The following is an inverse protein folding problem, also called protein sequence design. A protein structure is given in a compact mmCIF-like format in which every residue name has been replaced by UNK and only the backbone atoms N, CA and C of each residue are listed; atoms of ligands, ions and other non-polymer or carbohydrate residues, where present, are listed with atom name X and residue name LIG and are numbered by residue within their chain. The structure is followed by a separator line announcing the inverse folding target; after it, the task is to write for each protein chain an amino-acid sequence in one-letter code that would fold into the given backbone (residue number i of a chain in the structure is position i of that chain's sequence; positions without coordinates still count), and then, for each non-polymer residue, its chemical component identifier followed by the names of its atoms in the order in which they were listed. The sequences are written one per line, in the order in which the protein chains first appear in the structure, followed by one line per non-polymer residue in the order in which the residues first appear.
data_IF_688230339413
#
_entry.id   IF_688230339413
#
_cell.length_a   1.000
_cell.length_b   1.000
_cell.length_c   1.000
_cell.angle_alpha   90.00
_cell.angle_beta   90.00
_cell.angle_gamma   90.00
#
_symmetry.space_group_name_H-M   'P 1'
#
loop_
_entity.id
_entity.type
_entity.pdbx_description
1 polymer ?
#
# COMPACT_ATOMS: atom_id res chain seq x y z
N UNK A 1 20.63 2.35 32.42
CA UNK A 1 20.34 1.91 31.58
C UNK A 1 19.06 2.85 31.34
N UNK A 2 18.94 3.84 29.95
CA UNK A 2 17.75 4.36 30.14
C UNK A 2 16.84 3.53 28.84
N UNK A 3 15.92 3.27 28.97
CA UNK A 3 14.89 2.57 28.13
C UNK A 3 14.09 3.97 27.30
N UNK A 4 15.16 4.39 26.22
CA UNK A 4 14.72 5.18 25.07
C UNK A 4 13.23 4.65 24.61
N UNK A 5 12.06 4.52 24.57
CA UNK A 5 11.02 4.28 23.74
C UNK A 5 11.11 5.04 23.04
N UNK A 6 11.49 5.08 21.78
CA UNK A 6 11.77 5.45 20.52
C UNK A 6 10.63 4.84 20.31
N UNK A 7 9.06 6.08 19.95
CA UNK A 7 8.11 5.79 19.13
C UNK A 7 8.40 5.09 18.15
N UNK A 8 8.14 3.47 17.69
CA UNK A 8 8.08 3.72 16.36
C UNK A 8 6.31 3.99 15.97
N UNK A 9 7.01 4.33 14.63
CA UNK A 9 6.04 4.74 14.04
C UNK A 9 5.43 3.86 13.27
N UNK A 10 4.22 2.81 13.84
CA UNK A 10 3.85 1.16 12.99
C UNK A 10 3.12 1.34 12.11
N UNK A 11 3.67 2.08 10.90
CA UNK A 11 2.60 3.00 10.00
C UNK A 11 3.81 3.09 8.43
N UNK A 12 3.16 3.31 7.43
CA UNK A 12 3.76 3.45 6.11
C UNK A 12 2.81 4.37 5.52
N UNK A 13 2.88 5.64 6.06
CA UNK A 13 1.52 6.32 5.10
C UNK A 13 1.41 7.06 4.10
N UNK A 14 2.72 6.51 3.46
CA UNK A 14 3.03 7.44 2.11
C UNK A 14 1.89 5.74 1.48
N UNK A 15 2.29 4.58 1.91
CA UNK A 15 1.38 3.31 1.06
C UNK A 15 -0.11 3.70 1.02
N UNK A 16 -0.50 4.19 2.15
CA UNK A 16 -2.26 4.53 2.57
C UNK A 16 -2.39 5.89 1.74
N UNK A 17 -1.44 6.83 1.24
CA UNK A 17 -2.12 7.39 0.10
C UNK A 17 -2.06 7.24 -0.88
N UNK A 18 -0.73 6.73 -1.26
CA UNK A 18 -0.87 6.04 -2.27
C UNK A 18 -1.92 5.13 -3.05
N UNK A 19 -2.54 4.22 -2.07
CA UNK A 19 -3.85 3.39 -1.89
C UNK A 19 -4.93 4.26 -2.22
N UNK A 20 -4.84 5.25 -1.38
CA UNK A 20 -6.24 6.14 -1.58
C UNK A 20 -6.69 7.09 -2.82
N UNK A 21 -5.52 7.15 -3.40
CA UNK A 21 -5.07 7.97 -4.81
C UNK A 21 -5.51 7.43 -5.99
N UNK A 22 -4.80 6.12 -5.89
CA UNK A 22 -5.16 5.03 -7.31
C UNK A 22 -6.72 4.34 -7.07
N UNK A 23 -7.57 4.58 -5.74
CA UNK A 23 -8.77 4.31 -6.03
C UNK A 23 -9.72 5.00 -6.52
N UNK A 24 -9.14 6.80 -5.86
CA UNK A 24 -10.19 7.76 -6.99
C UNK A 24 -9.95 7.67 -8.22
N UNK A 25 -8.66 7.39 -8.79
CA UNK A 25 -8.48 7.30 -10.18
C UNK A 25 -10.01 6.59 -11.00
N UNK A 26 -10.15 5.53 -11.25
CA UNK A 26 -10.87 4.32 -11.70
C UNK A 26 -12.24 4.02 -10.79
N UNK A 27 -12.54 4.33 -9.27
CA UNK A 27 -13.72 5.04 -9.21
C UNK A 27 -13.71 6.13 -7.92
N UNK A 28 -14.05 7.61 -8.88
CA UNK A 28 -14.26 8.69 -8.71
C UNK A 28 -15.07 9.33 -7.37
N UNK A 29 -16.21 8.41 -7.90
CA UNK A 29 -17.61 8.62 -6.51
C UNK A 29 -17.75 7.38 -5.64
N UNK A 30 -16.72 6.56 -5.34
CA UNK A 30 -17.06 5.75 -4.60
C UNK A 30 -16.06 6.34 -3.22
N UNK A 31 -16.69 6.25 -2.10
CA UNK A 31 -16.23 6.70 -0.68
C UNK A 31 -15.75 5.94 0.22
N UNK A 32 -15.31 5.66 1.31
CA UNK A 32 -14.62 4.46 2.21
C UNK A 32 -16.01 3.57 2.38
N UNK A 33 -16.95 3.52 1.45
CA UNK A 33 -17.92 2.72 2.05
C UNK A 33 -17.87 1.74 0.99
N UNK A 34 -17.99 2.42 -0.08
CA UNK A 34 -18.28 1.69 -1.48
C UNK A 34 -16.74 0.42 -1.89
N UNK A 35 -15.89 1.78 -2.00
CA UNK A 35 -15.08 0.67 -2.03
C UNK A 35 -14.11 -0.05 -1.49
N UNK A 36 -14.51 -0.13 0.27
CA UNK A 36 -14.57 -1.07 1.16
C UNK A 36 -15.35 -2.23 0.86
N UNK A 37 -16.32 -2.53 0.04
CA UNK A 37 -17.02 -3.59 -0.43
C UNK A 37 -16.40 -4.07 -1.29
N UNK A 38 -16.04 -3.54 -2.21
CA UNK A 38 -15.63 -3.73 -3.57
C UNK A 38 -14.48 -5.01 -3.39
N UNK A 39 -13.60 -4.20 -2.05
CA UNK A 39 -12.58 -5.44 -1.92
C UNK A 39 -12.69 -6.22 -0.67
N UNK A 40 -13.80 -6.19 -0.35
CA UNK A 40 -14.23 -7.33 0.71
C UNK A 40 -13.88 -7.25 2.26
N UNK A 41 -13.63 -6.03 2.40
CA UNK A 41 -13.13 -6.06 3.86
C UNK A 41 -14.54 -4.56 4.65
N UNK A 42 -14.14 -4.47 5.90
CA UNK A 42 -14.81 -3.45 6.58
C UNK A 42 -14.52 -1.62 6.13
N UNK A 43 -15.37 -0.93 6.30
CA UNK A 43 -15.14 0.65 5.71
C UNK A 43 -14.05 1.14 7.17
N UNK A 44 -13.87 0.44 8.13
CA UNK A 44 -12.83 0.34 9.02
C UNK A 44 -11.39 0.02 8.86
N UNK A 45 -11.38 -0.96 8.00
CA UNK A 45 -10.33 -1.25 7.89
C UNK A 45 -9.54 -1.20 6.51
N UNK A 46 -10.69 -0.53 5.27
CA UNK A 46 -10.03 0.68 4.51
C UNK A 46 -9.48 1.44 4.98
N UNK A 47 -10.43 2.36 5.93
CA UNK A 47 -9.45 3.76 7.28
C UNK A 47 -8.03 3.19 7.38
N UNK A 48 -7.97 2.20 7.82
CA UNK A 48 -6.44 1.20 8.62
C UNK A 48 -6.02 1.67 7.59
N UNK A 49 -6.07 0.84 6.29
CA UNK A 49 -5.22 0.70 4.96
C UNK A 49 -5.11 2.03 4.35
N UNK A 50 -5.88 3.10 4.35
CA UNK A 50 -5.31 4.55 3.92
C UNK A 50 -5.07 5.42 4.88
N UNK A 51 -4.26 4.97 6.32
CA UNK A 51 -3.60 5.36 6.84
C UNK A 51 -2.26 5.04 6.96
N UNK A 52 -2.26 3.73 6.26
CA UNK A 52 -0.75 2.79 6.49
C UNK A 52 -0.40 2.08 7.67
N UNK A 53 -1.56 1.88 8.40
CA UNK A 53 -1.85 0.96 9.51
C UNK A 53 -1.06 -0.36 9.60
N UNK A 54 0.14 -0.59 10.17
CA UNK A 54 0.70 -1.90 9.73
C UNK A 54 0.16 -3.25 10.43
N UNK A 55 -0.67 -3.28 11.30
CA UNK A 55 -1.89 -4.34 11.60
C UNK A 55 -2.80 -5.22 10.58
N UNK A 56 -3.06 -3.96 9.15
CA UNK A 56 -3.73 -4.76 8.81
C UNK A 56 -3.09 -5.96 7.63
N UNK A 57 -3.41 -6.96 7.02
CA UNK A 57 -2.42 -7.96 6.24
C UNK A 57 -2.16 -7.48 4.87
N UNK A 58 -1.19 -7.70 4.75
CA UNK A 58 -0.69 -7.56 3.42
C UNK A 58 -1.62 -8.07 2.05
N UNK A 59 -2.14 -9.26 2.26
CA UNK A 59 -2.86 -9.68 2.01
C UNK A 59 -3.95 -9.30 1.44
N UNK A 60 -5.18 -7.69 1.83
CA UNK A 60 -5.54 -7.00 2.27
C UNK A 60 -5.17 -6.20 1.34
N UNK A 61 -4.41 -5.56 0.78
CA UNK A 61 -3.77 -4.80 0.24
C UNK A 61 -3.32 -5.51 -1.02
N UNK A 62 -3.09 -6.89 -1.16
CA UNK A 62 -3.14 -7.09 -2.55
C UNK A 62 -4.34 -7.28 -3.02
N UNK A 63 -5.21 -7.54 -2.57
CA UNK A 63 -6.61 -7.72 -2.57
C UNK A 63 -7.38 -6.36 -3.65
N UNK A 64 -6.83 -5.28 -2.95
CA UNK A 64 -7.07 -3.96 -3.85
C UNK A 64 -6.07 -3.61 -4.74
N UNK A 65 -4.94 -4.26 -5.03
CA UNK A 65 -4.76 -4.10 -6.05
C UNK A 65 -5.13 -5.03 -7.29
N UNK A 66 -5.64 -6.39 -7.07
CA UNK A 66 -6.40 -6.74 -7.65
C UNK A 66 -7.58 -6.09 -8.42
N UNK A 67 -8.34 -5.51 -7.91
CA UNK A 67 -9.94 -4.67 -7.94
C UNK A 67 -8.71 -3.29 -8.90
N UNK A 68 -7.99 -2.63 -8.51
CA UNK A 68 -7.81 -2.08 -9.16
C UNK A 68 -6.68 -1.96 -10.50
N UNK A 69 -6.11 -3.22 -10.82
CA UNK A 69 -5.12 -3.51 -11.82
C UNK A 69 -3.71 -3.44 -11.68
N UNK A 70 -3.24 -3.27 -10.38
CA UNK A 70 -2.19 -2.89 -10.00
C UNK A 70 -1.60 -4.04 -9.11
N UNK A 71 -1.66 -5.33 -9.88
CA UNK A 71 -1.15 -6.90 -8.97
C UNK A 71 0.58 -6.78 -9.17
N UNK A 72 0.72 -6.48 -10.32
CA UNK A 72 2.16 -6.36 -10.83
C UNK A 72 2.87 -5.59 -10.20
N UNK A 73 2.37 -3.68 -10.33
CA UNK A 73 2.83 -2.81 -9.54
C UNK A 73 3.38 -3.84 -7.96
N UNK A 74 1.95 -4.28 -7.36
CA UNK A 74 1.96 -4.60 -6.08
C UNK A 74 3.41 -5.64 -5.72
N UNK A 75 3.25 -6.45 -6.70
CA UNK A 75 4.51 -7.61 -7.00
C UNK A 75 5.66 -7.20 -6.61
N UNK A 76 5.87 -6.05 -7.10
CA UNK A 76 7.73 -5.26 -7.14
C UNK A 76 7.95 -4.77 -5.85
N UNK A 77 7.13 -4.46 -4.79
CA UNK A 77 7.13 -4.31 -3.69
C UNK A 77 8.43 -3.87 -2.85
N UNK A 78 9.19 -5.07 -3.38
CA UNK A 78 10.71 -5.54 -2.60
C UNK A 78 11.37 -5.96 -4.03
N UNK A 79 11.34 -5.72 -4.86
CA UNK A 79 12.33 -5.74 -6.14
C UNK A 79 13.27 -4.34 -5.67
N UNK A 80 14.61 -4.86 -6.47
CA UNK A 80 15.30 -3.66 -6.43
C UNK A 80 15.02 -2.77 -8.08
N UNK A 81 15.43 -1.33 -7.66
CA UNK A 81 15.33 -0.80 -9.52
C UNK A 81 16.75 -1.29 -9.76
N UNK A 82 16.16 -2.60 -11.09
CA UNK A 82 17.36 -2.62 -12.11
C UNK A 82 17.75 -1.14 -12.89
N UNK A 83 19.16 -0.63 -12.25
CA UNK A 83 20.16 0.69 -12.53
C UNK A 83 20.29 0.36 -13.66
N UNK A 84 20.27 1.12 -14.87
CA UNK A 84 20.34 0.84 -16.47
C UNK A 84 21.84 0.96 -16.19
N UNK A 85 22.48 1.53 -15.26
CA UNK A 85 24.19 2.27 -15.42
C UNK A 85 25.20 1.04 -14.47
N UNK A 86 24.09 0.31 -13.93
CA UNK A 86 24.74 -0.50 -12.87
C UNK A 86 25.20 -2.31 -13.82
N UNK A 87 25.29 -1.98 -14.81
CA UNK A 87 26.10 -2.93 -15.72
C UNK A 87 27.30 -3.29 -15.46
N UNK A 88 27.61 -4.82 -14.67
CA UNK A 88 29.41 -4.83 -14.25
C UNK A 88 29.85 -5.02 -15.29
N UNK A 89 29.01 -4.92 -16.77
CA UNK A 89 30.12 -5.20 -18.16
C UNK A 89 30.86 -4.33 -18.53
N UNK A 90 30.59 -2.90 -18.40
CA UNK A 90 31.34 -1.58 -18.08
C UNK A 90 32.48 -1.26 -17.67
N UNK A 91 32.91 -2.17 -16.86
CA UNK A 91 34.36 -1.41 -16.26
C UNK A 91 35.17 -2.31 -16.93
#
# INVERSE_FOLDING_TARGET
MILVHIAVKNNLPELGKKLRHARKQPFPRDGLAEFALRIGVSRSTLQKMEKGDLSVSTGRYYRAAEILGLEETFSGLLTFEESLFDDPRTV
#
